data_IF_982650761899
#
_entry.id   IF_982650761899
#
_cell.length_a   1.000
_cell.length_b   1.000
_cell.length_c   1.000
_cell.angle_alpha   90.00
_cell.angle_beta   90.00
_cell.angle_gamma   90.00
#
_symmetry.space_group_name_H-M   'P 1'
#
loop_
_entity.id
_entity.type
_entity.pdbx_description
1 polymer ?
#
# COMPACT_ATOMS: atom_id res chain seq x y z
N UNK A 1 16.20 6.56 -3.18
CA UNK A 1 15.58 5.17 -2.93
C UNK A 1 15.86 4.11 -3.94
N UNK A 2 16.77 3.35 -4.31
CA UNK A 2 16.16 2.11 -5.08
C UNK A 2 14.98 1.39 -4.86
N UNK A 3 14.05 1.20 -6.12
CA UNK A 3 12.97 0.74 -6.75
C UNK A 3 13.31 -0.92 -6.62
N UNK A 4 13.00 -1.47 -5.47
CA UNK A 4 13.18 -2.75 -5.48
C UNK A 4 12.10 -3.88 -6.08
N UNK A 5 10.92 -2.81 -6.33
CA UNK A 5 10.10 -3.38 -7.60
C UNK A 5 10.21 -2.59 -9.03
N UNK A 6 10.91 -3.88 -9.72
CA UNK A 6 10.94 -2.93 -11.24
C UNK A 6 9.80 -2.96 -11.93
N UNK A 7 9.42 -3.99 -11.86
CA UNK A 7 7.94 -3.83 -12.78
C UNK A 7 6.40 -4.53 -11.75
N UNK A 8 5.28 -3.33 -11.37
CA UNK A 8 4.54 -3.89 -11.17
C UNK A 8 3.53 -4.63 -12.23
N UNK A 9 3.21 -5.85 -12.30
CA UNK A 9 2.07 -6.57 -13.13
C UNK A 9 1.22 -5.72 -13.90
N UNK A 10 1.45 -5.61 -14.98
CA UNK A 10 0.77 -5.01 -15.82
C UNK A 10 -0.92 -5.61 -16.04
N UNK A 11 -1.66 -6.32 -15.02
CA UNK A 11 -2.71 -7.16 -15.72
C UNK A 11 -4.12 -6.09 -15.22
N UNK A 12 -4.38 -4.72 -15.19
CA UNK A 12 -5.26 -3.85 -15.00
C UNK A 12 -5.78 -2.96 -16.38
N UNK A 13 -6.90 -2.99 -16.69
CA UNK A 13 -7.42 -2.13 -17.50
C UNK A 13 -7.89 -0.72 -17.05
N UNK A 14 -6.77 0.21 -16.38
CA UNK A 14 -6.98 1.02 -16.18
C UNK A 14 -7.00 2.49 -17.07
N UNK A 15 -8.07 3.28 -17.12
CA UNK A 15 -7.99 4.49 -17.66
C UNK A 15 -6.72 5.44 -17.47
N UNK A 16 -6.04 5.97 -18.66
CA UNK A 16 -4.73 6.54 -18.37
C UNK A 16 -4.67 7.44 -17.23
N UNK A 17 -5.57 7.98 -17.13
CA UNK A 17 -6.08 9.14 -15.74
C UNK A 17 -5.99 8.47 -14.22
N UNK A 18 -6.13 7.44 -14.25
CA UNK A 18 -6.31 6.18 -12.82
C UNK A 18 -5.11 5.32 -12.98
N UNK A 19 -4.08 5.44 -13.74
CA UNK A 19 -3.00 4.30 -13.97
C UNK A 19 -2.25 4.44 -12.95
N UNK A 20 -2.22 5.10 -11.96
CA UNK A 20 -1.62 4.95 -10.91
C UNK A 20 -1.85 4.13 -9.40
N UNK A 21 -3.19 4.00 -9.97
CA UNK A 21 -3.76 3.11 -8.65
C UNK A 21 -3.34 1.72 -8.63
N UNK A 22 -2.66 1.27 -9.29
CA UNK A 22 -2.09 0.13 -9.51
C UNK A 22 -0.87 0.30 -8.57
N UNK A 23 0.24 1.53 -8.80
CA UNK A 23 0.86 1.50 -7.56
C UNK A 23 0.71 1.69 -6.50
N UNK A 24 -0.16 1.98 -6.10
CA UNK A 24 -0.89 2.73 -4.53
C UNK A 24 -1.39 1.19 -4.34
N UNK A 25 -1.96 0.21 -4.61
CA UNK A 25 -2.62 -1.15 -4.84
C UNK A 25 -1.21 -1.79 -4.34
N UNK A 26 -0.06 -1.59 -4.95
CA UNK A 26 0.83 -2.47 -4.23
C UNK A 26 1.65 -2.33 -3.34
N UNK A 27 1.39 -1.25 -3.06
CA UNK A 27 2.04 -0.31 -1.87
C UNK A 27 1.57 -0.70 -0.80
N UNK A 28 2.09 -1.03 0.33
CA UNK A 28 0.79 -1.30 1.44
C UNK A 28 0.94 -0.24 2.70
N UNK A 29 1.13 1.03 1.87
CA UNK A 29 1.24 2.45 2.47
C UNK A 29 -0.68 2.32 2.74
N UNK A 30 -1.17 2.03 1.79
CA UNK A 30 -2.81 2.54 1.64
C UNK A 30 -3.10 1.69 2.66
N UNK A 31 -2.63 0.99 3.42
CA UNK A 31 -3.20 0.27 5.06
C UNK A 31 -3.63 0.93 6.13
N UNK A 32 -2.21 1.81 6.27
CA UNK A 32 -3.09 2.53 7.44
C UNK A 32 -2.98 4.52 6.90
N UNK A 33 -3.86 4.11 5.70
CA UNK A 33 -4.54 5.62 5.04
C UNK A 33 -5.49 5.55 4.64
N UNK A 34 -6.34 6.08 5.36
CA UNK A 34 -7.88 5.75 5.47
C UNK A 34 -8.12 6.59 4.27
N UNK A 35 -7.93 7.50 3.83
CA UNK A 35 -8.38 8.19 2.25
C UNK A 35 -7.67 7.42 0.91
N UNK A 36 -6.60 6.26 1.37
CA UNK A 36 -6.08 5.62 0.01
C UNK A 36 -7.00 4.57 -0.04
N UNK A 37 -7.77 4.11 0.70
CA UNK A 37 -8.72 3.09 0.66
C UNK A 37 -10.13 3.84 0.65
N UNK A 38 -10.27 4.65 0.68
CA UNK A 38 -11.46 5.71 0.09
C UNK A 38 -11.79 5.52 -1.85
N UNK A 39 -10.65 5.99 -2.01
CA UNK A 39 -10.59 5.48 -3.51
C UNK A 39 -10.98 4.71 -4.07
N UNK A 40 -10.55 3.41 -3.75
CA UNK A 40 -11.06 2.00 -4.03
C UNK A 40 -12.82 2.04 -3.79
N UNK A 41 -13.03 2.32 -2.45
CA UNK A 41 -14.48 1.79 -2.08
C UNK A 41 -15.52 2.92 -3.08
N UNK A 42 -14.83 4.24 -3.49
CA UNK A 42 -15.63 5.23 -4.16
C UNK A 42 -16.03 4.83 -6.05
N UNK A 43 -14.92 3.62 -6.22
CA UNK A 43 -15.23 3.35 -7.54
C UNK A 43 -16.39 2.01 -7.42
N UNK A 44 -15.98 0.80 -6.46
CA UNK A 44 -17.68 0.12 -6.32
C UNK A 44 -17.07 -0.51 -4.93
N UNK A 45 -18.37 0.50 -3.70
CA UNK A 45 -17.82 -0.12 -2.46
C UNK A 45 -18.25 -1.74 -2.05
N UNK A 46 -19.32 -2.45 -3.18
CA UNK A 46 -20.29 -3.65 -2.61
C UNK A 46 -18.76 -4.32 -3.19
N UNK A 47 -17.95 -4.50 -4.75
CA UNK A 47 -16.75 -5.38 -4.89
C UNK A 47 -15.63 -4.87 -3.61
N UNK A 48 -15.40 -3.65 -3.08
CA UNK A 48 -14.42 -3.51 -2.18
C UNK A 48 -14.33 -4.28 -0.75
N UNK A 49 -15.93 -4.43 -0.06
CA UNK A 49 -16.04 -5.36 0.82
C UNK A 49 -16.38 -7.45 0.56
N UNK A 50 -16.69 -6.89 -0.67
CA UNK A 50 -16.56 -8.63 -1.40
C UNK A 50 -14.89 -9.26 -1.64
N UNK A 51 -14.24 -8.02 -2.00
CA UNK A 51 -12.55 -8.40 -2.24
C UNK A 51 -11.61 -8.14 -0.53
N UNK A 52 -12.59 -8.34 0.40
CA UNK A 52 -12.00 -8.43 1.89
C UNK A 52 -10.97 -6.66 1.96
N UNK A 53 -11.26 -5.66 1.29
CA UNK A 53 -10.51 -4.74 1.13
C UNK A 53 -9.34 -5.17 0.45
N UNK A 54 -8.98 -5.38 -0.19
CA UNK A 54 -7.86 -5.95 -1.51
C UNK A 54 -7.84 -5.53 -2.30
N UNK A 55 -6.79 -4.21 -2.67
CA UNK A 55 -6.72 -3.50 -3.90
C UNK A 55 -6.55 -4.14 -4.98
N UNK A 56 -5.36 -5.15 -5.09
CA UNK A 56 -5.02 -6.14 -6.04
C UNK A 56 -6.17 -6.70 -6.54
N UNK A 57 -6.99 -7.62 -5.87
CA UNK A 57 -7.66 -8.30 -5.96
C UNK A 57 -9.18 -7.73 -6.32
N UNK A 58 -9.67 -6.35 -5.75
CA UNK A 58 -10.95 -5.51 -6.67
C UNK A 58 -10.29 -5.04 -8.04
N UNK A 59 -8.88 -4.29 -8.24
CA UNK A 59 -8.48 -4.14 -9.17
C UNK A 59 -8.87 -4.99 -10.76
N UNK A 60 -8.36 -6.22 -10.21
CA UNK A 60 -8.83 -7.55 -11.42
C UNK A 60 -10.47 -7.73 -11.66
N UNK A 61 -11.39 -7.22 -10.73
CA UNK A 61 -12.32 -7.78 -10.39
C UNK A 61 -13.24 -6.23 -11.01
N UNK A 62 -13.27 -5.37 -10.93
CA UNK A 62 -13.94 -4.20 -10.71
C UNK A 62 -14.36 -3.95 -12.39
N UNK A 63 -15.29 -3.34 -12.40
CA UNK A 63 -15.82 -3.11 -14.17
C UNK A 63 -14.91 -1.98 -14.87
N UNK A 64 -15.01 -2.19 -15.97
CA UNK A 64 -13.95 -0.78 -17.08
C UNK A 64 -15.23 -0.06 -17.06
N UNK A 65 -16.42 -0.02 -17.16
CA UNK A 65 -17.39 0.80 -16.55
C UNK A 65 -17.23 1.84 -15.44
N UNK A 66 -17.29 1.21 -14.39
CA UNK A 66 -17.26 1.94 -13.23
C UNK A 66 -15.80 3.10 -13.13
N UNK A 67 -14.49 2.49 -13.35
CA UNK A 67 -13.41 2.80 -13.58
C UNK A 67 -13.62 3.92 -14.32
N UNK A 68 -14.26 3.61 -15.71
CA UNK A 68 -14.13 4.88 -16.62
C UNK A 68 -15.16 6.12 -15.96
N UNK A 69 -16.45 5.68 -15.18
CA UNK A 69 -16.80 6.54 -14.65
C UNK A 69 -16.13 7.77 -13.42
N UNK A 70 -15.41 6.82 -12.69
CA UNK A 70 -14.37 7.36 -11.42
C UNK A 70 -13.37 8.10 -12.58
N UNK A 71 -12.98 7.93 -13.38
CA UNK A 71 -12.12 8.84 -14.15
C UNK A 71 -12.36 10.02 -14.90
N UNK A 72 -13.86 10.24 -15.05
CA UNK A 72 -14.94 11.45 -15.48
C UNK A 72 -15.43 12.16 -14.36
N UNK A 73 -15.51 11.47 -13.12
CA UNK A 73 -16.17 12.12 -12.30
C UNK A 73 -14.87 12.96 -11.32
N UNK A 74 -15.30 14.28 -11.22
CA UNK A 74 -14.69 15.61 -10.91
C UNK A 74 -14.23 15.54 -9.04
N UNK A 75 -15.24 15.20 -8.65
CA UNK A 75 -15.04 14.79 -6.96
C UNK A 75 -14.01 13.38 -7.27
N UNK A 76 -14.42 12.49 -7.52
CA UNK A 76 -13.15 11.73 -7.91
C UNK A 76 -11.76 11.64 -7.74
N UNK A 77 -11.72 12.67 -8.74
CA UNK A 77 -10.15 13.17 -9.40
C UNK A 77 -9.91 13.70 -8.33
N UNK A 78 -10.57 14.96 -8.01
CA UNK A 78 -9.68 15.52 -6.77
C UNK A 78 -9.00 14.82 -5.90
N UNK A 79 -9.84 14.15 -5.20
CA UNK A 79 -9.58 13.18 -4.07
C UNK A 79 -8.50 12.26 -4.52
N UNK A 80 -8.31 11.66 -5.96
CA UNK A 80 -7.22 10.83 -6.17
C UNK A 80 -6.04 11.69 -6.41
N UNK A 81 -6.12 12.94 -6.75
CA UNK A 81 -4.76 13.65 -7.19
C UNK A 81 -4.23 13.97 -5.76
N UNK A 82 -5.41 14.43 -4.49
CA UNK A 82 -5.10 14.57 -3.28
C UNK A 82 -4.02 13.12 -2.77
N UNK A 83 -4.65 12.05 -3.09
CA UNK A 83 -3.97 10.80 -2.01
C UNK A 83 -3.13 10.42 -2.81
N UNK A 84 -2.61 11.13 -4.19
CA UNK A 84 -1.57 10.55 -5.04
C UNK A 84 -0.12 11.62 -4.89
N UNK A 85 -0.77 13.01 -4.47
CA UNK A 85 0.09 13.89 -3.62
C UNK A 85 1.01 13.54 -2.75
N UNK A 86 -0.10 12.59 -1.69
CA UNK A 86 0.43 12.54 -0.52
C UNK A 86 1.11 11.26 -0.19
N UNK A 87 1.08 10.15 -1.31
CA UNK A 87 2.16 9.00 -1.40
C UNK A 87 2.99 9.35 -2.07
N UNK A 88 3.18 10.33 -2.69
CA UNK A 88 3.99 10.80 -3.31
C UNK A 88 5.18 11.79 -2.34
N UNK A 89 4.44 12.63 -1.78
CA UNK A 89 5.10 13.16 -0.37
C UNK A 89 5.67 11.90 -0.01
N UNK A 90 4.85 11.09 0.85
CA UNK A 90 5.49 9.84 2.11
C UNK A 90 6.59 9.21 0.81
N UNK A 91 6.87 8.70 -0.07
CA UNK A 91 7.70 7.84 -0.68
C UNK A 91 9.15 8.70 -1.13
N UNK A 92 9.25 10.19 -1.03
CA UNK A 92 10.25 11.07 -1.33
C UNK A 92 10.68 11.82 -0.23
N UNK A 93 9.81 11.53 0.84
CA UNK A 93 10.34 12.38 2.52
C UNK A 93 11.78 11.86 2.38
N UNK A 94 12.75 13.00 2.27
CA UNK A 94 13.94 12.81 2.99
C UNK A 94 14.20 13.40 4.28
N UNK A 95 13.43 13.77 4.96
CA UNK A 95 13.64 14.55 6.15
C UNK A 95 12.28 13.21 7.16
N UNK A 96 12.68 12.30 7.20
CA UNK A 96 12.31 11.11 8.10
C UNK A 96 13.40 11.43 9.25
N UNK A 97 12.74 11.37 10.89
CA UNK A 97 13.64 11.03 12.01
C UNK A 97 14.95 10.33 11.72
N UNK A 98 15.08 9.27 11.23
CA UNK A 98 15.94 8.40 10.99
C UNK A 98 17.02 8.96 10.43
N UNK A 99 16.71 9.56 9.25
CA UNK A 99 17.58 10.21 8.20
C UNK A 99 17.99 11.35 8.87
N UNK A 100 17.61 12.14 9.93
CA UNK A 100 18.22 13.28 10.62
C UNK A 100 19.05 12.56 11.53
N UNK A 101 18.70 11.93 12.26
CA UNK A 101 19.48 11.64 13.28
C UNK A 101 20.89 10.52 13.26
N UNK A 102 21.01 9.62 12.17
CA UNK A 102 21.19 9.08 11.61
C UNK A 102 22.21 8.90 10.01
N UNK A 103 22.09 9.95 9.26
CA UNK A 103 22.37 9.85 7.76
C UNK A 103 23.97 9.67 7.62
N UNK A 104 24.65 8.65 8.17
CA UNK A 104 25.72 7.45 7.61
C UNK A 104 25.12 6.24 7.62
N UNK A 105 23.70 5.92 8.38
CA UNK A 105 23.21 4.40 8.08
C UNK A 105 22.14 4.21 7.59
N UNK A 106 21.70 5.21 7.05
CA UNK A 106 20.65 4.90 5.36
C UNK A 106 20.56 4.11 5.22
N UNK A 107 21.55 3.45 4.18
CA UNK A 107 21.97 2.30 3.56
C UNK A 107 22.08 0.95 4.62
N UNK A 108 22.40 0.85 5.79
CA UNK A 108 22.68 -0.07 6.63
C UNK A 108 20.76 -0.80 7.05
N UNK A 109 20.80 -1.46 5.63
CA UNK A 109 19.79 -2.63 5.31
C UNK A 109 19.80 -3.17 7.27
N UNK A 110 18.19 -3.78 7.93
CA UNK A 110 17.82 -4.19 9.10
C UNK A 110 17.08 -5.12 8.38
N UNK A 111 17.25 -6.52 8.74
CA UNK A 111 16.42 -7.51 8.61
C UNK A 111 15.46 -7.79 9.72
N UNK A 112 14.25 -7.43 9.94
CA UNK A 112 13.24 -8.06 11.38
C UNK A 112 12.55 -9.53 11.00
N UNK A 113 12.70 -10.32 11.60
CA UNK A 113 12.18 -11.45 11.26
C UNK A 113 10.90 -11.95 12.00
N UNK A 114 9.73 -12.21 12.01
CA UNK A 114 8.48 -12.89 12.39
C UNK A 114 7.93 -13.93 11.90
N UNK A 115 6.98 -14.87 12.42
CA UNK A 115 6.56 -15.45 11.62
C UNK A 115 5.07 -15.37 11.38
N UNK A 116 4.79 -13.92 11.70
CA UNK A 116 3.46 -13.46 11.90
C UNK A 116 3.73 -11.72 11.45
N UNK A 117 2.76 -10.97 10.27
CA UNK A 117 2.97 -9.93 10.10
C UNK A 117 1.18 -9.58 9.94
N UNK A 118 0.54 -9.21 11.05
CA UNK A 118 -0.74 -9.01 11.11
C UNK A 118 -1.03 -7.60 9.85
N UNK A 119 -0.49 -7.33 8.93
CA UNK A 119 -0.41 -5.74 8.49
C UNK A 119 -2.00 -5.15 8.19
N UNK A 120 -2.39 -6.08 7.56
CA UNK A 120 -3.64 -6.26 6.93
C UNK A 120 -4.89 -7.56 6.49
N UNK A 121 -6.30 -7.62 6.47
CA UNK A 121 -7.02 -8.59 6.58
C UNK A 121 -6.75 -9.45 5.39
N UNK A 122 -6.34 -8.52 4.48
CA UNK A 122 -6.51 -8.79 2.82
C UNK A 122 -5.02 -10.11 2.35
N UNK A 123 -3.78 -9.99 3.51
CA UNK A 123 -2.73 -11.09 3.19
C UNK A 123 -3.10 -11.96 3.85
N UNK A 124 -3.11 -13.14 3.18
CA UNK A 124 -3.26 -14.50 4.27
C UNK A 124 -2.45 -15.68 4.96
N UNK A 125 -2.20 -14.56 6.16
CA UNK A 125 -1.19 -14.67 7.00
C UNK A 125 -1.57 -14.85 8.51
N UNK A 126 -1.80 -15.78 9.17
CA UNK A 126 -2.02 -15.86 10.69
C UNK A 126 -1.38 -14.57 11.06
N UNK A 127 -1.91 -13.93 12.33
CA UNK A 127 -1.54 -12.95 12.80
C UNK A 127 -2.79 -13.04 13.75
N UNK A 128 -2.09 -13.38 15.41
CA UNK A 128 -2.22 -13.20 16.69
C UNK A 128 -1.32 -11.78 17.06
N UNK A 129 -1.46 -11.33 18.50
CA UNK A 129 -0.68 -10.56 19.15
C UNK A 129 0.12 -10.14 18.46
N UNK A 130 1.36 -11.09 18.63
CA UNK A 130 2.13 -11.14 17.98
C UNK A 130 2.64 -10.83 16.26
N UNK A 131 2.18 -11.24 15.14
CA UNK A 131 1.70 -10.65 13.87
C UNK A 131 1.64 -8.93 14.19
N UNK A 132 0.37 -8.23 15.09
CA UNK A 132 -0.07 -7.28 15.05
C UNK A 132 0.96 -6.11 15.67
N UNK A 133 1.70 -6.41 16.42
CA UNK A 133 3.00 -5.80 17.11
C UNK A 133 3.91 -5.93 16.16
N UNK A 134 4.25 -7.20 15.03
CA UNK A 134 5.01 -6.75 14.21
C UNK A 134 4.53 -5.92 12.98
N UNK A 135 3.71 -6.06 13.03
CA UNK A 135 2.76 -5.29 12.04
C UNK A 135 3.17 -3.69 11.93
N UNK A 136 2.36 -3.07 13.80
CA UNK A 136 2.97 -1.85 14.08
C UNK A 136 4.35 -1.52 14.37
N UNK A 137 4.84 -2.62 14.09
CA UNK A 137 7.07 -2.11 14.41
C UNK A 137 6.78 -1.65 12.76
N UNK A 138 6.74 -2.59 11.98
CA UNK A 138 6.97 -1.75 10.72
C UNK A 138 6.10 -1.00 9.79
N UNK A 139 5.47 -0.19 10.75
CA UNK A 139 4.13 0.80 10.06
C UNK A 139 5.08 2.11 10.17
N UNK A 140 5.60 1.64 12.01
CA UNK A 140 5.96 2.90 12.39
C UNK A 140 7.43 3.14 12.07
N UNK A 141 8.60 1.99 11.85
CA UNK A 141 9.27 1.96 11.07
C UNK A 141 9.52 2.72 9.86
N UNK A 142 8.69 2.60 9.16
CA UNK A 142 8.56 3.21 7.34
C UNK A 142 8.57 4.63 7.66
N UNK A 143 7.42 4.95 9.17
CA UNK A 143 6.66 6.29 9.10
C UNK A 143 8.43 7.24 9.64
N UNK A 144 9.52 6.35 10.57
CA UNK A 144 9.91 6.87 10.96
C UNK A 144 11.86 7.29 9.81
N UNK A 145 11.84 6.64 8.95
CA UNK A 145 12.39 6.08 7.62
C UNK A 145 13.58 4.73 7.65
N UNK A 146 13.33 4.25 8.77
CA UNK A 146 14.09 3.41 8.86
C UNK A 146 14.63 2.14 7.79
N UNK A 147 15.80 1.85 7.27
CA UNK A 147 16.04 1.21 6.06
C UNK A 147 15.64 -0.14 6.93
N UNK A 148 14.49 -0.82 7.33
CA UNK A 148 13.75 -1.76 7.92
C UNK A 148 13.32 -2.76 6.53
N UNK A 149 12.96 -4.54 6.44
CA UNK A 149 12.96 -5.23 5.82
C UNK A 149 12.03 -6.00 6.54
N UNK A 150 10.78 -6.44 6.35
CA UNK A 150 10.05 -7.73 7.29
C UNK A 150 10.48 -9.06 6.32
N UNK A 151 11.20 -10.03 6.93
CA UNK A 151 11.19 -11.36 6.91
C UNK A 151 10.03 -12.27 7.36
N UNK A 152 9.38 -12.69 6.56
CA UNK A 152 8.44 -13.72 7.27
C UNK A 152 8.26 -14.85 6.41
N UNK A 153 7.17 -15.88 7.08
CA UNK A 153 6.34 -17.32 5.91
C UNK A 153 5.70 -16.96 5.30
N UNK A 154 5.46 -17.35 3.90
CA UNK A 154 4.79 -17.14 3.05
C UNK A 154 3.75 -18.79 3.33
N UNK A 155 2.46 -18.63 3.73
CA UNK A 155 1.39 -19.99 3.90
C UNK A 155 0.64 -19.85 2.80
N UNK A 156 0.71 -21.53 1.88
CA UNK A 156 0.05 -21.17 1.01
C UNK A 156 -1.17 -21.71 1.12
N UNK A 157 -1.44 -21.86 2.85
CA UNK A 157 -2.66 -22.53 3.54
C UNK A 157 -2.81 -21.92 4.67
N UNK A 158 -3.78 -20.69 5.28
CA UNK A 158 -4.15 -20.30 6.30
C UNK A 158 -5.10 -20.36 7.10
#
# INVERSE_FOLDING_TARGET
MKKYFRETPNHFSLPRRLSRLRELAYNMWWVWTPDAQRLFMMIDRTLWEQTNHNPVAFLRQVERAQVNAAAADHKYLEKYDQVMREFDAYLNNENTWFRQNYPQRVDNQIAYFSFEFGLHESLPVYAGGLGILAADHLKEASDLGLPLIGVGFYYTQG
#
